data_IF_066641274168
#
_entry.id   IF_066641274168
#
_cell.length_a   1.000
_cell.length_b   1.000
_cell.length_c   1.000
_cell.angle_alpha   90.00
_cell.angle_beta   90.00
_cell.angle_gamma   90.00
#
_symmetry.space_group_name_H-M   'P 1'
#
loop_
_entity.id
_entity.type
_entity.pdbx_description
1 polymer ?
#
# COMPACT_ATOMS: atom_id res chain seq x y z
N UNK A 1 2.05 2.47 -35.52
CA UNK A 1 0.83 3.54 -36.07
C UNK A 1 1.61 4.61 -35.56
N UNK A 2 0.82 5.60 -37.44
CA UNK A 2 1.14 7.47 -36.83
C UNK A 2 0.09 8.23 -36.47
N UNK A 3 -0.24 8.42 -35.34
CA UNK A 3 -1.00 9.64 -35.05
C UNK A 3 -1.60 10.52 -35.80
N UNK A 4 -0.48 11.13 -36.69
CA UNK A 4 -1.26 11.64 -37.82
C UNK A 4 -2.15 11.31 -38.78
N UNK A 5 -2.26 10.42 -38.36
CA UNK A 5 -3.46 9.31 -39.70
C UNK A 5 -4.51 9.27 -38.85
N UNK A 6 -4.73 9.45 -37.60
CA UNK A 6 -5.66 9.05 -36.83
C UNK A 6 -6.94 10.39 -36.85
N UNK A 7 -8.28 9.84 -36.60
CA UNK A 7 -8.41 11.67 -35.86
C UNK A 7 -8.60 12.23 -34.85
N UNK A 8 -8.73 12.76 -34.99
CA UNK A 8 -8.44 14.26 -33.60
C UNK A 8 -8.94 13.79 -32.05
N UNK A 9 -10.42 13.39 -32.17
CA UNK A 9 -10.97 12.77 -30.97
C UNK A 9 -10.27 11.24 -30.62
N UNK A 10 -9.66 10.60 -31.41
CA UNK A 10 -9.16 9.28 -31.28
C UNK A 10 -7.58 9.42 -30.32
N UNK A 11 -6.75 10.71 -30.60
CA UNK A 11 -5.54 10.97 -30.25
C UNK A 11 -5.65 11.51 -29.16
N UNK A 12 -6.98 12.48 -28.62
CA UNK A 12 -6.89 13.03 -27.55
C UNK A 12 -7.48 11.77 -26.44
N UNK A 13 -7.59 10.53 -26.90
CA UNK A 13 -8.14 9.38 -25.46
C UNK A 13 -6.98 9.12 -25.15
N UNK A 14 -5.84 8.94 -26.03
CA UNK A 14 -4.62 7.91 -25.83
C UNK A 14 -3.91 8.48 -24.68
N UNK A 15 -3.32 7.52 -23.42
CA UNK A 15 -2.98 7.96 -22.85
C UNK A 15 -4.03 8.68 -21.56
N UNK A 16 -5.31 8.66 -21.93
CA UNK A 16 -5.98 8.90 -20.26
C UNK A 16 -6.94 7.87 -20.09
N UNK A 17 -7.00 7.79 -18.60
CA UNK A 17 -7.71 6.62 -17.98
C UNK A 17 -9.07 6.75 -18.11
N UNK A 18 -9.92 5.73 -18.58
CA UNK A 18 -10.87 5.29 -18.01
C UNK A 18 -11.71 6.23 -16.91
N UNK A 19 -13.12 6.84 -17.00
CA UNK A 19 -13.67 7.73 -15.98
C UNK A 19 -13.54 7.13 -14.33
N UNK A 20 -13.70 5.90 -14.59
CA UNK A 20 -13.77 4.50 -13.08
C UNK A 20 -12.22 4.55 -12.94
N UNK A 21 -11.53 4.45 -13.50
CA UNK A 21 -10.22 4.36 -13.67
C UNK A 21 -9.15 5.67 -13.03
N UNK A 22 -9.84 6.91 -12.87
CA UNK A 22 -9.06 7.88 -12.66
C UNK A 22 -8.87 7.74 -11.06
N UNK A 23 -9.63 7.22 -9.95
CA UNK A 23 -9.31 7.10 -8.60
C UNK A 23 -8.06 6.23 -8.07
N UNK A 24 -7.82 5.42 -9.37
CA UNK A 24 -7.07 4.33 -8.61
C UNK A 24 -5.46 5.16 -9.87
N UNK A 25 -5.63 6.08 -10.87
CA UNK A 25 -4.88 6.48 -11.36
C UNK A 25 -4.31 7.56 -10.12
N UNK A 26 -4.73 8.38 -9.56
CA UNK A 26 -4.70 9.52 -8.67
C UNK A 26 -3.91 8.50 -7.03
N UNK A 27 -4.08 7.68 -6.80
CA UNK A 27 -3.59 6.81 -6.08
C UNK A 27 -2.47 6.19 -6.11
N UNK A 28 -2.27 6.03 -7.40
CA UNK A 28 -0.87 5.45 -7.91
C UNK A 28 0.37 6.09 -8.46
N UNK A 29 -0.18 7.98 -8.26
CA UNK A 29 0.39 8.97 -8.52
C UNK A 29 0.90 9.55 -6.96
N UNK A 30 0.27 8.85 -6.25
CA UNK A 30 0.27 9.51 -4.32
C UNK A 30 1.34 8.34 -4.42
N UNK A 31 1.57 7.21 -4.77
CA UNK A 31 1.87 6.17 -4.50
C UNK A 31 3.73 6.43 -5.15
N UNK A 32 3.79 7.70 -5.69
CA UNK A 32 4.91 8.30 -6.54
C UNK A 32 5.40 7.59 -7.97
N UNK A 33 4.16 7.06 -8.95
CA UNK A 33 3.74 6.52 -9.70
C UNK A 33 3.64 7.53 -11.17
N UNK A 34 3.98 7.23 -12.28
CA UNK A 34 3.79 8.39 -13.60
C UNK A 34 3.94 7.46 -14.53
N UNK A 35 3.09 8.27 -15.36
CA UNK A 35 3.09 7.81 -16.76
C UNK A 35 4.53 8.29 -17.87
N UNK A 36 4.84 7.57 -18.24
CA UNK A 36 5.56 8.00 -19.42
C UNK A 36 5.86 7.53 -20.95
N UNK A 37 4.73 7.56 -21.24
CA UNK A 37 3.98 7.80 -22.64
C UNK A 37 4.01 6.37 -23.11
N UNK A 38 3.65 5.44 -22.07
CA UNK A 38 3.40 4.01 -22.64
C UNK A 38 1.83 3.10 -22.58
N UNK A 39 1.57 3.19 -23.37
CA UNK A 39 -0.12 2.89 -23.74
C UNK A 39 -0.62 1.50 -23.57
N UNK A 40 -1.28 1.25 -22.83
CA UNK A 40 -2.20 -0.39 -23.44
C UNK A 40 -2.43 -0.49 -24.69
N UNK A 41 -2.63 -1.20 -25.39
CA UNK A 41 -2.52 -1.84 -26.77
C UNK A 41 -4.02 -1.80 -27.42
N UNK A 42 -4.96 -2.34 -26.59
CA UNK A 42 -6.56 -2.64 -26.32
C UNK A 42 -7.21 -1.01 -26.54
N UNK A 43 -6.66 -0.44 -25.16
CA UNK A 43 -7.54 0.40 -24.52
C UNK A 43 -6.71 1.98 -25.21
N UNK A 44 -5.66 1.84 -25.18
CA UNK A 44 -4.60 3.06 -25.25
C UNK A 44 -4.46 3.58 -23.75
N UNK A 45 -4.85 3.09 -22.71
CA UNK A 45 -4.98 3.98 -21.55
C UNK A 45 -3.51 3.97 -21.03
N UNK A 46 -3.52 4.79 -19.71
CA UNK A 46 -2.13 5.29 -19.41
C UNK A 46 -1.46 3.59 -18.87
N UNK A 47 -0.31 3.67 -19.00
CA UNK A 47 0.74 2.58 -18.30
C UNK A 47 1.25 3.49 -17.21
N UNK A 48 1.35 3.47 -16.04
CA UNK A 48 2.00 3.96 -14.89
C UNK A 48 2.90 3.32 -14.33
N UNK A 49 3.98 3.98 -14.13
CA UNK A 49 5.66 3.01 -13.92
C UNK A 49 6.62 3.75 -12.92
N UNK A 50 6.61 2.99 -11.91
CA UNK A 50 7.60 3.56 -10.58
C UNK A 50 8.78 2.62 -10.23
N UNK A 51 10.00 3.21 -9.93
CA UNK A 51 11.04 2.15 -9.47
C UNK A 51 10.32 2.05 -8.11
N UNK A 52 10.39 0.54 -7.55
CA UNK A 52 10.33 -0.39 -6.41
C UNK A 52 10.51 0.50 -5.53
N UNK A 53 12.15 1.41 -5.10
CA UNK A 53 12.52 2.40 -4.21
C UNK A 53 11.83 3.48 -4.11
N UNK A 54 10.95 3.55 -5.27
CA UNK A 54 10.28 4.82 -5.06
C UNK A 54 9.28 5.26 -4.43
N UNK A 55 8.27 3.85 -4.50
CA UNK A 55 7.07 3.65 -3.90
C UNK A 55 6.86 3.98 -2.43
N UNK A 56 6.16 4.68 -2.50
CA UNK A 56 5.87 5.65 -0.42
C UNK A 56 5.29 4.72 0.04
N UNK A 57 4.59 3.25 0.00
CA UNK A 57 4.15 2.55 0.86
C UNK A 57 5.38 1.40 1.50
N UNK A 58 6.21 1.38 0.28
CA UNK A 58 7.63 0.62 0.42
C UNK A 58 8.33 1.20 1.13
N UNK A 59 8.59 2.39 0.89
CA UNK A 59 9.65 3.47 1.62
C UNK A 59 9.51 3.51 3.05
N UNK A 60 7.88 3.55 3.30
CA UNK A 60 7.18 4.30 4.89
C UNK A 60 6.91 2.74 5.52
N UNK A 61 6.81 1.85 5.25
CA UNK A 61 6.77 0.50 5.89
C UNK A 61 7.74 -0.16 6.35
N UNK A 62 7.63 -0.07 8.06
CA UNK A 62 8.63 -0.66 8.86
C UNK A 62 8.53 -1.68 9.22
N UNK A 63 9.72 -2.78 9.63
CA UNK A 63 9.55 -4.03 10.37
C UNK A 63 9.45 -4.00 11.68
N UNK A 64 8.91 -4.55 12.40
CA UNK A 64 8.38 -4.65 13.92
C UNK A 64 8.52 -5.96 14.25
N UNK A 65 8.87 -6.02 15.83
CA UNK A 65 8.71 -7.33 16.76
C UNK A 65 7.46 -7.07 17.33
N UNK A 66 6.76 -7.97 17.68
CA UNK A 66 6.14 -7.87 18.48
C UNK A 66 6.03 -8.87 19.72
N UNK A 67 6.43 -7.82 20.88
CA UNK A 67 6.85 -8.07 21.87
C UNK A 67 6.08 -8.58 23.17
N UNK A 68 4.42 -7.62 22.98
CA UNK A 68 3.59 -8.16 23.75
C UNK A 68 2.22 -8.13 23.21
N UNK A 69 1.56 -8.71 23.65
CA UNK A 69 -0.21 -8.59 23.63
C UNK A 69 -0.99 -8.01 24.32
N UNK A 70 -1.86 -7.50 24.01
CA UNK A 70 -2.24 -6.40 24.85
C UNK A 70 -4.53 -6.78 24.65
N UNK A 71 -5.11 -6.78 25.91
CA UNK A 71 -6.61 -7.39 25.71
C UNK A 71 -6.87 -6.16 24.76
N UNK A 72 -6.33 -4.58 24.83
CA UNK A 72 -7.52 -4.25 24.41
C UNK A 72 -6.10 -2.90 23.79
N UNK A 73 -5.84 -2.02 22.48
CA UNK A 73 -5.42 -0.76 22.09
C UNK A 73 -6.71 -0.40 21.79
N UNK A 74 -5.95 0.91 22.22
CA UNK A 74 -7.05 1.76 21.49
C UNK A 74 -6.40 3.02 20.72
N UNK A 75 -7.07 3.74 19.83
CA UNK A 75 -5.85 4.80 19.24
C UNK A 75 -5.85 5.78 19.73
N UNK A 76 -4.60 5.94 19.96
CA UNK A 76 -3.81 7.68 20.53
C UNK A 76 -2.40 7.74 19.69
N UNK A 77 -1.68 8.76 19.99
CA UNK A 77 -0.56 9.54 19.66
C UNK A 77 0.50 8.23 19.63
N UNK A 78 0.24 7.50 20.67
CA UNK A 78 1.28 6.38 21.26
C UNK A 78 0.85 4.94 20.06
N UNK A 79 0.06 5.12 19.46
CA UNK A 79 -0.70 3.54 19.26
C UNK A 79 -1.62 3.99 17.74
N UNK A 80 -0.71 4.66 16.44
CA UNK A 80 -1.60 5.20 15.23
C UNK A 80 -2.13 3.83 14.52
N UNK A 81 -3.00 4.14 13.64
CA UNK A 81 -3.98 2.89 13.12
C UNK A 81 -2.50 3.24 11.87
N UNK A 82 -2.22 1.30 11.84
CA UNK A 82 -1.22 1.20 10.40
C UNK A 82 -1.78 -0.08 9.76
N UNK A 83 -1.85 -0.22 8.61
CA UNK A 83 -1.80 -1.70 8.08
C UNK A 83 -0.80 -2.23 8.35
N UNK A 84 -0.93 -3.71 9.01
CA UNK A 84 -0.21 -4.58 9.18
C UNK A 84 -0.36 -5.88 8.67
N UNK A 85 1.07 -6.19 8.40
CA UNK A 85 0.89 -7.79 7.67
C UNK A 85 1.80 -8.90 8.60
N UNK A 86 1.73 -9.87 8.98
CA UNK A 86 2.33 -10.73 9.10
C UNK A 86 3.72 -11.50 8.64
N UNK A 87 4.10 -11.06 7.44
CA UNK A 87 4.90 -11.54 6.37
C UNK A 87 5.31 -13.10 6.41
N UNK A 88 3.82 -13.85 6.55
CA UNK A 88 4.32 -15.33 6.02
C UNK A 88 3.72 -15.55 4.57
N UNK A 89 4.18 -16.06 3.78
CA UNK A 89 4.00 -16.47 2.17
C UNK A 89 3.40 -17.51 2.54
N UNK A 90 2.81 -18.62 3.19
CA UNK A 90 2.14 -19.60 3.02
C UNK A 90 1.00 -19.09 3.97
N UNK A 91 0.22 -18.66 4.51
CA UNK A 91 -0.74 -17.55 5.03
C UNK A 91 -0.29 -16.07 5.21
N UNK A 92 -0.48 -15.29 4.37
CA UNK A 92 -0.45 -14.07 3.84
C UNK A 92 -1.46 -13.57 4.82
N UNK A 93 -0.98 -12.92 5.74
CA UNK A 93 -2.43 -11.74 6.48
C UNK A 93 -2.15 -10.20 6.38
N UNK A 94 -3.05 -9.16 6.05
CA UNK A 94 -3.23 -7.91 6.19
C UNK A 94 -4.41 -7.74 7.09
N UNK A 95 -4.14 -6.65 7.96
CA UNK A 95 -5.15 -5.83 8.58
C UNK A 95 -4.85 -4.21 8.79
N UNK A 96 -5.86 -3.83 9.05
CA UNK A 96 -5.68 -2.35 9.33
C UNK A 96 -5.89 -2.14 11.11
N UNK A 97 -4.77 -2.19 11.86
CA UNK A 97 -4.99 -2.29 13.43
C UNK A 97 -4.23 -1.19 14.27
N UNK A 98 -4.46 -0.54 15.07
CA UNK A 98 -3.53 0.14 15.88
C UNK A 98 -2.45 -0.56 16.52
N UNK A 99 -1.01 0.31 16.78
CA UNK A 99 0.12 -0.94 16.77
C UNK A 99 0.92 0.76 17.53
N UNK A 100 0.50 -0.18 18.96
CA UNK A 100 1.65 0.36 20.33
C UNK A 100 2.91 0.99 20.14
N UNK A 101 3.79 1.58 19.31
CA UNK A 101 5.20 1.88 19.46
C UNK A 101 5.94 1.48 20.68
N UNK A 102 6.63 0.49 20.71
CA UNK A 102 7.59 0.61 21.93
C UNK A 102 9.02 1.40 22.28
N UNK A 103 10.21 1.05 23.04
CA UNK A 103 11.50 1.67 22.30
C UNK A 103 12.19 0.50 21.71
N UNK A 104 12.48 1.22 20.34
CA UNK A 104 13.39 0.38 19.58
C UNK A 104 12.47 -0.29 18.54
N UNK A 105 12.45 -1.36 17.79
CA UNK A 105 12.10 -2.04 16.35
C UNK A 105 10.84 -3.17 17.23
N UNK A 106 10.19 -2.51 18.89
CA UNK A 106 9.34 -3.38 19.43
C UNK A 106 8.11 -2.68 19.49
N UNK A 107 6.65 -3.72 19.43
CA UNK A 107 5.69 -3.06 19.42
C UNK A 107 4.60 -4.07 20.20
N UNK A 108 3.05 -3.42 20.46
CA UNK A 108 2.28 -3.79 21.00
C UNK A 108 0.72 -4.11 20.21
N UNK A 109 0.53 -5.23 19.96
CA UNK A 109 -0.34 -5.48 19.19
C UNK A 109 -1.86 -6.34 20.25
N UNK A 110 -3.29 -5.64 19.71
CA UNK A 110 -4.34 -5.99 20.72
C UNK A 110 -4.70 -7.70 20.25
N UNK A 111 -5.22 -8.69 21.23
CA UNK A 111 -5.69 -10.18 21.53
C UNK A 111 -5.96 -10.82 20.25
N UNK A 112 -7.35 -9.72 19.42
CA UNK A 112 -8.21 -10.39 18.45
C UNK A 112 -7.48 -9.84 17.03
N UNK A 113 -6.47 -8.74 16.98
CA UNK A 113 -5.54 -8.56 15.75
C UNK A 113 -4.81 -9.33 15.83
N UNK A 114 -3.83 -10.17 17.12
CA UNK A 114 -3.20 -10.59 16.66
C UNK A 114 -3.61 -12.39 16.18
N UNK A 115 -4.56 -12.25 16.91
CA UNK A 115 -5.47 -13.95 16.24
C UNK A 115 -6.02 -13.61 14.94
N UNK A 116 -6.55 -12.52 14.69
CA UNK A 116 -6.32 -12.97 12.67
C UNK A 116 -5.34 -12.41 12.20
N UNK A 117 -4.73 -11.97 12.40
CA UNK A 117 -3.36 -12.28 12.05
C UNK A 117 -2.41 -13.57 11.57
N UNK A 118 -2.88 -14.31 13.18
CA UNK A 118 -2.11 -15.46 13.16
C UNK A 118 -0.98 -15.68 13.65
N UNK A 119 -0.74 -14.70 14.16
CA UNK A 119 0.73 -14.39 14.78
C UNK A 119 1.00 -14.18 16.46
N UNK A 120 2.18 -14.55 16.97
CA UNK A 120 1.78 -14.94 18.68
C UNK A 120 3.96 -13.67 19.14
N UNK A 121 3.56 -13.15 19.92
CA UNK A 121 4.53 -12.58 20.88
C UNK A 121 5.75 -13.30 20.32
N UNK A 122 7.04 -12.37 19.62
CA UNK A 122 8.31 -12.59 18.23
C UNK A 122 7.95 -12.59 17.64
N UNK A 123 6.43 -12.57 17.04
CA UNK A 123 6.64 -12.35 15.37
C UNK A 123 6.97 -11.23 14.93
N UNK A 124 7.63 -11.31 14.10
CA UNK A 124 8.08 -9.96 12.66
C UNK A 124 6.99 -9.77 12.56
N UNK A 125 6.59 -8.30 12.16
CA UNK A 125 5.35 -7.52 11.35
C UNK A 125 5.81 -6.70 10.22
N UNK A 126 5.58 -6.21 9.31
CA UNK A 126 5.56 -5.32 8.09
C UNK A 126 4.69 -3.91 8.91
N UNK A 127 4.58 -3.02 9.16
CA UNK A 127 3.68 -2.10 9.13
C UNK A 127 3.64 -0.67 8.50
N UNK A 128 3.03 0.21 7.96
CA UNK A 128 2.50 1.28 7.20
C UNK A 128 1.61 1.76 8.35
N UNK A 129 2.01 3.11 8.70
CA UNK A 129 1.05 4.04 9.28
C UNK A 129 0.59 4.48 8.14
N UNK A 130 -1.02 5.17 8.57
CA UNK A 130 -1.74 5.77 7.51
C UNK A 130 -1.58 7.24 7.72
N UNK A 131 -1.58 8.07 7.08
CA UNK A 131 -1.11 9.59 6.42
C UNK A 131 -2.90 9.79 6.30
#
# INVERSE_FOLDING_TARGET
MYLELLPEEVVEVIGRPHEESVPAKRLLEREGFSYQGTVDIFDAGPVMECERSNIESIKNAKALTINNIASEIGEDESSPKCIVSNRCLEDYRLIMAPIRYEEGEEATISEQDAEILGISVGAQVQTLELR
#
